data_IF_389652428938
#
_entry.id   IF_389652428938
#
_cell.length_a   1.000
_cell.length_b   1.000
_cell.length_c   1.000
_cell.angle_alpha   90.00
_cell.angle_beta   90.00
_cell.angle_gamma   90.00
#
_symmetry.space_group_name_H-M   'P 1'
#
loop_
_entity.id
_entity.type
_entity.pdbx_description
1 polymer ?
#
# COMPACT_ATOMS: atom_id res chain seq x y z
N UNK A 1 13.26 -13.80 -11.72
CA UNK A 1 11.91 -14.10 -12.96
C UNK A 1 13.06 -12.80 -14.09
N UNK A 2 13.62 -13.46 -15.05
CA UNK A 2 13.97 -12.56 -15.92
C UNK A 2 12.68 -11.97 -16.81
N UNK A 3 12.67 -10.60 -16.64
CA UNK A 3 11.59 -9.59 -17.19
C UNK A 3 12.66 -9.15 -18.79
N UNK A 4 11.66 -9.50 -19.79
CA UNK A 4 11.90 -8.61 -21.31
C UNK A 4 11.76 -7.18 -21.13
N UNK A 5 11.99 -6.13 -21.45
CA UNK A 5 11.46 -4.65 -20.98
C UNK A 5 10.21 -4.12 -21.60
N UNK A 6 9.63 -4.86 -22.48
CA UNK A 6 8.13 -5.06 -22.37
C UNK A 6 7.19 -5.32 -21.26
N UNK A 7 7.68 -6.19 -20.54
CA UNK A 7 6.86 -6.99 -19.83
C UNK A 7 7.42 -6.35 -18.34
N UNK A 8 8.64 -5.95 -17.91
CA UNK A 8 8.86 -4.91 -17.21
C UNK A 8 7.71 -3.95 -17.05
N UNK A 9 8.09 -3.32 -18.01
CA UNK A 9 7.02 -2.06 -18.63
C UNK A 9 5.35 -2.18 -18.68
N UNK A 10 4.97 -3.43 -18.71
CA UNK A 10 3.77 -3.67 -18.72
C UNK A 10 2.90 -4.11 -16.91
N UNK A 11 4.34 -4.42 -15.89
CA UNK A 11 4.17 -4.73 -14.97
C UNK A 11 3.55 -3.31 -14.04
N UNK A 12 4.79 -2.44 -14.55
CA UNK A 12 4.80 -1.25 -13.88
C UNK A 12 3.45 -0.53 -13.94
N UNK A 13 3.23 -0.17 -15.47
CA UNK A 13 2.05 0.47 -15.56
C UNK A 13 0.74 -0.32 -14.79
N UNK A 14 0.70 -1.61 -14.36
CA UNK A 14 -0.62 -2.21 -14.02
C UNK A 14 -0.32 -2.23 -12.63
N UNK A 15 1.20 -2.11 -11.69
CA UNK A 15 1.06 -1.59 -10.58
C UNK A 15 0.44 0.02 -9.91
N UNK A 16 0.97 0.63 -10.90
CA UNK A 16 0.47 2.13 -10.50
C UNK A 16 -0.70 2.05 -10.90
N UNK A 17 -1.25 2.00 -11.91
CA UNK A 17 -3.25 2.13 -11.79
C UNK A 17 -3.31 1.44 -10.80
N UNK A 18 -3.09 -0.11 -10.04
CA UNK A 18 -4.13 -0.70 -9.12
C UNK A 18 -3.80 0.17 -8.02
N UNK A 19 -2.37 0.45 -7.29
CA UNK A 19 -1.33 1.74 -6.62
C UNK A 19 -2.83 3.02 -6.42
N UNK A 20 -3.08 3.76 -7.66
CA UNK A 20 -3.44 5.03 -7.74
C UNK A 20 -5.32 4.53 -7.62
N UNK A 21 -5.87 3.60 -7.99
CA UNK A 21 -7.18 3.17 -7.33
C UNK A 21 -7.27 2.96 -5.48
N UNK A 22 -6.26 1.92 -5.24
CA UNK A 22 -6.34 1.61 -4.05
C UNK A 22 -6.47 2.74 -2.69
N UNK A 23 -5.44 3.36 -3.79
CA UNK A 23 -5.32 4.63 -2.82
C UNK A 23 -6.36 5.55 -2.96
N UNK A 24 -6.91 6.06 -4.39
CA UNK A 24 -8.20 6.92 -4.03
C UNK A 24 -9.27 6.08 -3.27
N UNK A 25 -9.42 4.71 -2.67
CA UNK A 25 -10.19 4.05 -2.26
C UNK A 25 -9.85 4.58 -0.74
N UNK A 26 -9.04 4.10 -0.38
CA UNK A 26 -7.85 4.88 0.76
C UNK A 26 -8.36 6.54 1.21
N UNK A 27 -8.26 7.26 0.42
CA UNK A 27 -8.75 8.71 0.47
C UNK A 27 -10.00 9.01 0.94
N UNK A 28 -10.97 8.47 0.08
CA UNK A 28 -12.18 8.46 0.24
C UNK A 28 -12.81 7.50 1.38
N UNK A 29 -12.24 6.69 2.23
CA UNK A 29 -12.63 6.59 3.78
C UNK A 29 -12.39 6.98 4.42
N UNK A 30 -10.86 7.95 4.36
CA UNK A 30 -10.39 8.56 5.15
C UNK A 30 -11.66 10.09 5.30
N UNK A 31 -11.78 10.22 4.39
CA UNK A 31 -12.84 11.66 4.17
C UNK A 31 -13.65 11.35 4.94
N UNK A 32 -14.56 10.11 4.80
CA UNK A 32 -15.99 9.64 5.56
C UNK A 32 -15.87 9.90 6.83
N UNK A 33 -14.74 9.48 7.43
CA UNK A 33 -14.30 9.24 8.75
C UNK A 33 -13.69 10.83 9.19
N UNK A 34 -13.30 11.88 8.70
CA UNK A 34 -12.80 13.17 8.81
C UNK A 34 -11.34 13.11 8.99
N UNK A 35 -11.04 12.32 8.72
CA UNK A 35 -9.63 12.35 8.95
C UNK A 35 -8.28 12.98 7.62
N UNK A 36 -8.85 14.02 7.35
CA UNK A 36 -8.40 14.98 6.35
C UNK A 36 -7.04 14.73 6.05
N UNK A 37 -6.27 14.82 7.30
CA UNK A 37 -4.90 14.87 7.13
C UNK A 37 -4.48 13.08 6.17
N UNK A 38 -4.73 12.22 6.70
CA UNK A 38 -4.29 11.00 5.75
C UNK A 38 -5.02 11.01 4.79
N UNK A 39 -6.56 11.25 4.44
CA UNK A 39 -6.79 11.55 3.30
C UNK A 39 -5.86 12.16 2.08
N UNK A 40 -5.96 13.23 2.58
CA UNK A 40 -4.36 13.81 2.04
C UNK A 40 -3.39 13.83 1.14
N UNK A 41 -2.67 12.98 2.16
CA UNK A 41 -1.80 12.02 1.64
C UNK A 41 -2.38 11.01 0.98
N UNK A 42 -3.23 10.02 1.14
CA UNK A 42 -3.87 9.04 -0.07
C UNK A 42 -4.18 9.75 -1.29
N UNK A 43 -4.07 10.79 -1.61
CA UNK A 43 -4.99 11.93 -2.79
C UNK A 43 -3.37 12.14 -2.95
N UNK A 44 -2.32 12.71 -2.43
CA UNK A 44 -1.01 13.22 -3.22
C UNK A 44 -0.24 11.61 -3.38
N UNK A 45 -0.72 10.46 -2.95
CA UNK A 45 0.15 9.07 -3.82
C UNK A 45 -0.75 8.83 -4.74
N UNK A 46 -1.95 9.26 -4.93
CA UNK A 46 -2.62 8.98 -5.92
C UNK A 46 -2.60 9.57 -7.58
N UNK A 47 -1.79 11.02 -7.14
CA UNK A 47 -1.47 11.68 -7.73
C UNK A 47 0.45 11.24 -8.63
N UNK A 48 0.78 10.88 -7.19
CA UNK A 48 2.10 10.11 -8.00
C UNK A 48 2.39 9.12 -8.69
N UNK A 49 1.15 8.19 -8.13
CA UNK A 49 0.93 7.01 -9.32
C UNK A 49 0.57 7.17 -10.65
N UNK A 50 -0.57 8.54 -10.67
CA UNK A 50 -0.90 8.66 -12.65
C UNK A 50 0.34 9.17 -13.02
N UNK A 51 1.26 9.99 -12.04
CA UNK A 51 2.18 10.55 -12.79
C UNK A 51 2.87 9.66 -13.38
N UNK A 52 3.75 8.86 -12.48
CA UNK A 52 5.00 7.77 -12.91
C UNK A 52 4.11 6.73 -13.99
N UNK A 53 2.93 6.23 -13.82
CA UNK A 53 1.85 5.46 -14.98
C UNK A 53 2.39 6.27 -16.27
N UNK A 54 1.90 8.04 -16.43
CA UNK A 54 2.33 8.19 -17.57
C UNK A 54 3.34 8.45 -18.00
N UNK A 55 4.44 8.74 -16.82
CA UNK A 55 5.58 8.80 -17.55
C UNK A 55 6.49 7.22 -18.24
N UNK A 56 6.05 6.00 -17.80
CA UNK A 56 6.67 4.62 -17.83
C UNK A 56 5.54 4.48 -19.33
N UNK A 57 4.50 5.23 -19.67
CA UNK A 57 4.06 5.16 -21.05
C UNK A 57 4.31 5.85 -21.91
N UNK A 58 4.96 7.10 -21.66
CA UNK A 58 5.65 7.59 -22.17
C UNK A 58 7.22 7.51 -22.81
N UNK A 59 7.44 6.36 -21.95
CA UNK A 59 8.42 6.11 -22.25
C UNK A 59 8.58 4.18 -23.14
N UNK A 60 7.67 3.90 -22.67
CA UNK A 60 7.05 2.56 -23.96
C UNK A 60 6.75 3.02 -24.75
N UNK A 61 6.36 4.28 -25.06
CA UNK A 61 6.26 4.72 -26.47
C UNK A 61 5.14 4.03 -27.74
N UNK A 62 5.80 3.33 -28.46
CA UNK A 62 5.31 2.29 -29.29
C UNK A 62 5.35 0.84 -28.96
N UNK A 63 5.70 0.62 -28.22
CA UNK A 63 6.55 -0.91 -27.82
C UNK A 63 5.01 -1.22 -27.33
N UNK A 64 4.35 -2.73 -28.09
CA UNK A 64 3.51 -3.43 -27.93
C UNK A 64 3.94 -3.94 -26.53
N UNK A 65 2.99 -3.83 -25.91
CA UNK A 65 2.45 -4.14 -23.81
C UNK A 65 2.17 -5.21 -23.78
N UNK A 66 2.46 -6.55 -23.34
CA UNK A 66 1.99 -7.85 -23.05
C UNK A 66 0.53 -7.58 -22.47
N UNK A 67 -0.63 -8.20 -22.29
CA UNK A 67 -1.16 -8.23 -21.72
C UNK A 67 -1.63 -9.36 -20.38
N UNK A 68 -1.19 -8.80 -19.03
CA UNK A 68 -1.09 -9.67 -17.98
C UNK A 68 -2.43 -9.87 -17.13
N UNK A 69 -2.28 -10.55 -16.20
CA UNK A 69 -3.19 -11.41 -15.23
C UNK A 69 -3.51 -10.56 -13.79
N UNK A 70 -4.52 -10.42 -13.78
CA UNK A 70 -4.80 -9.36 -12.66
C UNK A 70 -4.04 -9.80 -11.46
N UNK A 71 -4.10 -11.40 -10.89
CA UNK A 71 -3.23 -11.54 -9.96
C UNK A 71 -1.73 -11.21 -9.84
N UNK A 72 -1.32 -10.82 -11.32
CA UNK A 72 0.30 -10.26 -10.62
C UNK A 72 0.73 -8.80 -10.45
N UNK A 73 -0.23 -8.30 -10.30
CA UNK A 73 -0.62 -6.61 -9.93
C UNK A 73 -1.20 -6.28 -8.63
N UNK A 74 -1.93 -6.93 -8.61
CA UNK A 74 -3.21 -6.33 -7.28
C UNK A 74 -2.65 -6.74 -6.51
N UNK A 75 -2.92 -5.34 -5.20
CA UNK A 75 -2.70 -5.40 -3.91
C UNK A 75 -3.46 -6.70 -3.17
N UNK A 76 -3.19 -7.45 -2.10
CA UNK A 76 -3.82 -8.13 -1.20
C UNK A 76 -5.30 -7.06 -0.84
N UNK A 77 -6.25 -8.06 -0.70
CA UNK A 77 -7.43 -7.27 -0.19
C UNK A 77 -6.83 -6.76 1.08
N UNK A 78 -7.19 -6.17 1.42
CA UNK A 78 -7.52 -5.53 3.23
C UNK A 78 -7.85 -6.28 4.02
N UNK A 79 -7.60 -7.19 4.67
CA UNK A 79 -8.55 -8.36 5.80
C UNK A 79 -9.99 -7.06 6.52
N UNK A 80 -10.96 -8.05 5.29
CA UNK A 80 -12.53 -7.51 6.19
C UNK A 80 -12.34 -6.36 7.39
N UNK A 81 -12.32 -5.18 6.75
CA UNK A 81 -12.79 -4.16 8.47
C UNK A 81 -13.71 -4.49 8.71
N UNK A 82 -14.02 -5.47 9.40
CA UNK A 82 -16.01 -5.71 9.56
C UNK A 82 -15.96 -6.37 10.36
N UNK A 83 -15.73 -6.50 11.60
CA UNK A 83 -17.01 -7.26 12.98
C UNK A 83 -17.80 -5.75 13.14
N UNK A 84 -19.47 -5.63 13.51
CA UNK A 84 -20.11 -5.27 13.95
C UNK A 84 -20.46 -4.40 15.36
N UNK A 85 -18.46 -4.18 15.87
CA UNK A 85 -18.11 -4.00 17.08
C UNK A 85 -17.22 -2.45 16.99
N UNK A 86 -18.02 -1.68 16.97
CA UNK A 86 -18.19 -0.22 17.54
C UNK A 86 -16.89 0.40 16.41
N UNK A 87 -17.39 1.30 15.67
CA UNK A 87 -16.15 2.40 14.21
C UNK A 87 -15.31 3.21 15.16
N UNK A 88 -14.14 2.71 15.33
CA UNK A 88 -12.82 3.77 16.26
C UNK A 88 -12.89 4.23 14.81
N UNK A 89 -12.47 5.62 14.15
CA UNK A 89 -11.97 6.27 12.90
C UNK A 89 -10.79 6.13 12.94
N UNK A 90 -9.68 6.02 14.00
CA UNK A 90 -8.60 5.70 14.37
C UNK A 90 -7.68 4.61 14.42
N UNK A 91 -8.69 3.41 14.55
CA UNK A 91 -8.91 2.18 14.29
C UNK A 91 -8.47 1.79 12.85
N UNK A 92 -9.37 2.76 12.06
CA UNK A 92 -9.47 2.69 10.51
C UNK A 92 -7.99 3.21 9.84
N UNK A 93 -7.83 4.66 10.00
CA UNK A 93 -6.83 4.97 10.07
C UNK A 93 -5.14 4.40 9.65
N UNK A 94 -4.95 4.00 11.20
CA UNK A 94 -3.92 3.36 11.51
C UNK A 94 -3.66 2.17 10.41
N UNK A 95 -4.86 1.45 10.54
CA UNK A 95 -4.57 -0.06 9.70
C UNK A 95 -4.82 0.31 8.08
N UNK A 96 -5.65 1.35 8.05
CA UNK A 96 -5.28 2.12 5.85
C UNK A 96 -4.08 2.46 6.08
N UNK A 97 -2.96 2.70 6.72
CA UNK A 97 -1.68 3.59 6.44
C UNK A 97 -1.07 2.37 6.89
N UNK A 98 -1.15 1.33 7.61
CA UNK A 98 -0.43 -0.08 7.22
C UNK A 98 -0.50 -0.78 6.83
N UNK A 99 -1.89 -0.97 5.52
CA UNK A 99 -2.40 -1.35 4.41
C UNK A 99 -1.65 -0.79 3.53
N UNK A 100 -1.43 0.06 3.43
CA UNK A 100 -0.80 0.99 2.44
C UNK A 100 1.14 0.80 2.31
N UNK A 101 1.48 0.96 3.66
CA UNK A 101 2.76 0.66 3.78
C UNK A 101 3.33 -0.89 3.40
N UNK A 102 2.25 -2.09 3.59
CA UNK A 102 2.82 -3.26 3.42
C UNK A 102 2.56 -3.21 1.66
N UNK A 103 1.72 -2.56 1.00
CA UNK A 103 1.92 -2.78 -0.31
C UNK A 103 2.86 -2.21 -1.17
N UNK A 104 3.28 -1.18 -0.43
CA UNK A 104 4.59 -0.29 -0.77
C UNK A 104 5.89 -1.25 -0.74
N UNK A 105 5.91 -1.74 0.39
CA UNK A 105 6.80 -2.54 0.55
C UNK A 105 7.13 -3.57 -0.79
N UNK A 106 6.41 -4.64 -0.72
CA UNK A 106 5.95 -5.42 -1.58
C UNK A 106 6.36 -4.56 -2.78
N UNK A 107 6.11 -3.53 -3.52
CA UNK A 107 6.36 -2.63 -4.74
C UNK A 107 7.93 -2.68 -4.93
N UNK A 108 8.44 -1.95 -3.54
CA UNK A 108 10.07 -2.36 -3.42
C UNK A 108 10.74 -2.92 -3.95
N UNK A 109 10.06 -4.35 -2.96
CA UNK A 109 10.70 -5.45 -2.79
C UNK A 109 10.77 -6.30 -4.26
N UNK A 110 9.60 -6.18 -5.32
CA UNK A 110 9.49 -6.67 -6.48
C UNK A 110 10.29 -5.84 -7.27
N UNK A 111 10.61 -4.44 -7.21
CA UNK A 111 11.30 -3.61 -8.50
C UNK A 111 12.81 -4.32 -7.98
N UNK A 112 12.92 -3.89 -6.87
CA UNK A 112 14.18 -4.58 -6.24
C UNK A 112 15.03 -5.86 -6.54
N UNK A 113 14.20 -7.30 -6.28
CA UNK A 113 14.41 -8.10 -7.02
C UNK A 113 14.19 -7.95 -8.69
N UNK A 114 13.87 -7.68 -8.96
CA UNK A 114 13.76 -7.57 -10.73
C UNK A 114 14.96 -6.59 -11.32
N UNK A 115 15.64 -5.81 -10.70
CA UNK A 115 16.75 -5.48 -10.75
C UNK A 115 17.93 -5.90 -10.67
N UNK A 116 18.28 -6.70 -9.41
CA UNK A 116 18.90 -7.84 -9.24
C UNK A 116 19.00 -9.10 -10.33
N UNK A 117 17.80 -9.30 -10.39
CA UNK A 117 18.47 -10.99 -11.37
C UNK A 117 17.96 -10.69 -12.98
N UNK A 118 17.73 -9.18 -13.66
CA UNK A 118 17.86 -8.81 -14.83
C UNK A 118 19.00 -8.93 -15.83
N UNK A 119 19.32 -8.66 -16.92
CA UNK A 119 20.00 -9.11 -17.78
C UNK A 119 20.11 -7.70 -18.15
N UNK A 120 19.33 -7.45 -19.05
CA UNK A 120 18.69 -5.67 -19.51
C UNK A 120 19.01 -4.80 -18.77
N UNK A 121 20.25 -3.93 -19.08
CA UNK A 121 20.29 -2.77 -18.40
C UNK A 121 19.46 -1.81 -17.84
N UNK A 122 18.90 -1.14 -18.96
CA UNK A 122 17.06 -0.49 -19.12
C UNK A 122 16.25 -1.06 -17.93
N UNK A 123 16.24 -2.27 -17.71
CA UNK A 123 15.19 -3.18 -16.75
C UNK A 123 15.59 -3.16 -15.83
N UNK A 124 17.28 -2.72 -15.71
CA UNK A 124 17.51 -3.16 -14.41
C UNK A 124 17.66 -1.18 -13.64
N UNK A 125 17.98 -0.14 -14.50
CA UNK A 125 18.16 1.13 -14.25
C UNK A 125 16.69 0.84 -13.92
N UNK A 126 15.59 1.08 -14.32
CA UNK A 126 14.25 1.53 -14.35
C UNK A 126 13.85 0.70 -12.76
N UNK A 127 14.31 -0.35 -12.46
CA UNK A 127 13.79 -1.12 -11.34
C UNK A 127 14.74 -0.47 -10.54
N UNK A 128 16.11 -0.14 -10.44
CA UNK A 128 16.04 0.66 -9.38
C UNK A 128 15.71 1.86 -8.75
N UNK A 129 15.39 3.17 -10.01
CA UNK A 129 14.94 3.91 -9.81
C UNK A 129 13.21 3.74 -8.91
N UNK A 130 12.81 2.76 -9.16
CA UNK A 130 10.97 2.26 -8.87
C UNK A 130 11.09 1.84 -7.21
N UNK A 131 12.69 1.57 -6.94
CA UNK A 131 12.54 1.01 -5.77
C UNK A 131 13.08 2.15 -4.78
N UNK A 132 13.81 3.27 -5.65
CA UNK A 132 14.33 4.00 -4.27
C UNK A 132 12.90 4.87 -4.35
N UNK A 133 12.35 5.18 -5.51
CA UNK A 133 10.73 5.85 -5.25
C UNK A 133 9.50 5.29 -4.22
N UNK A 134 9.59 3.72 -4.41
CA UNK A 134 8.39 3.16 -3.63
C UNK A 134 9.18 2.99 -1.98
N UNK A 135 10.98 3.04 -1.70
CA UNK A 135 11.23 3.51 -0.29
C UNK A 135 10.74 4.61 0.35
N UNK A 136 10.63 6.10 -0.75
CA UNK A 136 10.19 7.49 0.05
C UNK A 136 8.80 7.24 0.27
N UNK A 137 8.37 6.60 -0.59
CA UNK A 137 6.94 6.42 0.14
C UNK A 137 6.85 5.44 1.23
N UNK A 138 7.52 4.55 1.27
CA UNK A 138 7.48 3.27 2.68
C UNK A 138 7.77 4.77 3.87
N UNK A 139 8.89 5.47 3.48
CA UNK A 139 9.17 6.03 4.80
C UNK A 139 8.42 7.44 4.99
N UNK A 140 7.55 7.98 4.23
CA UNK A 140 6.57 9.02 4.10
C UNK A 140 5.19 8.50 5.05
N UNK A 141 4.74 6.94 4.99
CA UNK A 141 3.84 6.45 5.33
C UNK A 141 4.36 6.13 6.73
N UNK A 142 5.37 5.70 7.03
CA UNK A 142 6.07 5.29 8.52
C UNK A 142 6.02 6.74 9.35
N UNK A 143 6.16 8.06 8.66
CA UNK A 143 6.47 8.94 9.30
C UNK A 143 4.96 9.05 9.65
N UNK A 144 3.62 9.19 9.03
CA UNK A 144 2.59 9.13 9.29
C UNK A 144 2.23 7.92 10.59
N UNK A 145 2.21 7.00 10.59
CA UNK A 145 2.40 6.06 11.36
C UNK A 145 3.10 6.17 13.01
N UNK A 146 3.62 6.65 12.85
CA UNK A 146 4.24 6.97 14.33
C UNK A 146 3.33 8.22 14.85
N UNK A 147 3.05 9.26 13.97
CA UNK A 147 2.19 9.97 14.51
C UNK A 147 0.34 9.85 14.61
N UNK A 148 0.28 8.63 14.41
CA UNK A 148 -1.41 7.86 14.21
C UNK A 148 -1.37 7.48 15.39
N UNK A 149 -2.34 7.92 16.24
CA UNK A 149 -2.77 6.83 17.31
C UNK A 149 -2.46 4.99 17.50
N UNK A 150 -1.97 4.43 17.74
CA UNK A 150 -1.68 3.12 17.84
C UNK A 150 -3.65 2.84 18.25
N UNK A 151 -4.55 1.62 17.55
CA UNK A 151 -5.92 1.18 18.26
C UNK A 151 -5.19 0.75 19.58
N UNK A 152 -5.99 1.13 20.81
CA UNK A 152 -5.92 0.35 22.05
C UNK A 152 -6.39 -0.83 21.76
N UNK A 153 -5.63 -1.78 22.07
CA UNK A 153 -6.38 -3.28 22.50
C UNK A 153 -7.56 -3.27 23.08
N UNK A 154 -8.55 -3.98 22.73
CA UNK A 154 -9.56 -4.19 23.50
C UNK A 154 -9.20 -5.10 24.45
N UNK A 155 -9.12 -4.58 25.72
CA UNK A 155 -9.01 -5.04 27.24
C UNK A 155 -9.53 -6.44 26.74
N UNK A 156 -8.64 -7.58 26.66
CA UNK A 156 -8.94 -8.67 27.16
C UNK A 156 -9.27 -8.93 28.27
N UNK A 157 -10.40 -9.32 28.52
CA UNK A 157 -11.60 -9.17 29.28
C UNK A 157 -11.16 -9.84 30.76
N UNK A 158 -10.66 -8.84 31.81
CA UNK A 158 -10.25 -8.81 32.60
C UNK A 158 -11.34 -9.54 33.54
N UNK A 159 -10.92 -10.92 34.54
CA UNK A 159 -12.00 -11.87 34.80
C UNK A 159 -11.79 -10.92 36.31
N UNK A 160 -13.02 -9.94 36.31
CA UNK A 160 -13.11 -9.01 37.64
C UNK A 160 -13.23 -10.47 38.92
N UNK A 161 -12.85 -9.62 39.88
CA UNK A 161 -12.69 -10.53 41.15
C UNK A 161 -14.18 -11.49 41.69
N UNK A 162 -13.93 -12.52 41.59
CA UNK A 162 -14.93 -13.89 42.04
C UNK A 162 -15.60 -13.36 43.55
N UNK A 163 -16.81 -12.75 43.44
CA UNK A 163 -17.46 -12.14 44.91
C UNK A 163 -17.35 -13.43 45.54
N UNK A 164 -17.25 -14.01 46.53
CA UNK A 164 -17.39 -14.75 47.99
C UNK A 164 -16.88 -16.02 48.04
N UNK A 165 -16.12 -16.42 48.84
CA UNK A 165 -16.60 -16.82 50.15
C UNK A 165 -15.72 -16.44 51.52
N UNK A 166 -16.44 -15.92 52.15
CA UNK A 166 -16.64 -15.72 53.70
C UNK A 166 -17.34 -16.30 54.42
N UNK A 167 -16.78 -17.57 55.48
CA UNK A 167 -17.00 -18.12 56.68
C UNK A 167 -18.39 -19.23 56.56
N UNK A 168 -17.65 -20.13 56.57
CA UNK A 168 -18.31 -21.31 57.80
C UNK A 168 -16.64 -21.54 58.72
#
# INVERSE_FOLDING_TARGET
MSYTLPEFLAHAIALEHEAAERYLELADMMESYRNDEVSALFRDMVRFSQMHRDEIKARAGSIELPKLRSWQYRWSAPPEVGGEEAFDATLDAYQALKYARENEVRAMEYYSSVGQSSNDPEVKRLAAEFAAEETEHVEAIDKWLERTPRPSAPWASDPGPLPGEKKS
#
